data_IF_647890494318
#
_entry.id   IF_647890494318
#
_cell.length_a   1.000
_cell.length_b   1.000
_cell.length_c   1.000
_cell.angle_alpha   90.00
_cell.angle_beta   90.00
_cell.angle_gamma   90.00
#
_symmetry.space_group_name_H-M   'P 1'
#
loop_
_entity.id
_entity.type
_entity.pdbx_description
1 polymer ?
#
# COMPACT_ATOMS: atom_id res chain seq x y z
N UNK A 1 6.57 -33.49 23.36
CA UNK A 1 6.32 -33.14 21.99
C UNK A 1 7.51 -31.84 21.80
N UNK A 2 8.54 -31.88 21.58
CA UNK A 2 9.43 -30.54 21.77
C UNK A 2 8.82 -29.94 20.39
N UNK A 3 8.75 -28.55 20.90
CA UNK A 3 8.70 -27.35 19.48
C UNK A 3 9.83 -27.40 19.10
N UNK A 4 10.50 -28.11 17.98
CA UNK A 4 11.77 -27.70 17.25
C UNK A 4 11.52 -26.23 16.26
N UNK A 5 11.88 -24.63 16.69
CA UNK A 5 12.33 -23.65 16.52
C UNK A 5 12.76 -24.04 15.41
N UNK A 6 12.42 -23.46 14.12
CA UNK A 6 13.17 -23.86 12.83
C UNK A 6 14.34 -22.86 13.22
N UNK A 7 15.29 -22.45 13.00
CA UNK A 7 16.55 -21.09 13.14
C UNK A 7 16.40 -20.86 11.57
N UNK A 8 16.79 -19.35 11.20
CA UNK A 8 16.34 -19.06 9.75
C UNK A 8 17.32 -19.89 8.85
N UNK A 9 18.79 -20.15 9.65
CA UNK A 9 19.50 -20.76 8.77
C UNK A 9 18.89 -22.34 8.35
N UNK A 10 18.13 -22.99 9.14
CA UNK A 10 17.81 -24.42 8.85
C UNK A 10 16.52 -24.20 8.04
N UNK A 11 15.84 -22.43 7.92
CA UNK A 11 14.93 -22.85 7.19
C UNK A 11 15.26 -22.52 5.11
N UNK A 12 16.48 -21.71 5.18
CA UNK A 12 17.15 -21.90 3.73
C UNK A 12 17.98 -23.17 3.71
N UNK A 13 18.37 -23.91 4.37
CA UNK A 13 19.11 -25.25 3.76
C UNK A 13 17.76 -26.04 3.63
N UNK A 14 16.41 -26.04 4.25
CA UNK A 14 15.15 -26.95 3.05
C UNK A 14 14.83 -26.17 2.18
N UNK A 15 15.01 -25.07 1.98
CA UNK A 15 14.54 -24.29 0.61
C UNK A 15 15.59 -24.71 -0.26
N UNK A 16 17.23 -24.42 0.19
CA UNK A 16 18.03 -25.30 -1.15
C UNK A 16 17.59 -26.86 -1.29
N UNK A 17 17.12 -27.59 -0.41
CA UNK A 17 17.00 -29.04 -0.60
C UNK A 17 16.00 -29.28 -1.45
N UNK A 18 14.65 -28.35 -1.48
CA UNK A 18 13.18 -28.57 -2.25
C UNK A 18 13.74 -27.80 -3.62
N UNK A 19 14.69 -27.16 -3.71
CA UNK A 19 14.91 -26.39 -5.38
C UNK A 19 15.73 -27.83 -6.01
N UNK A 20 16.45 -28.81 -5.53
CA UNK A 20 17.16 -29.90 -5.91
C UNK A 20 15.91 -31.02 -6.53
N UNK A 21 14.89 -31.08 -5.85
CA UNK A 21 14.32 -32.36 -6.65
C UNK A 21 13.57 -31.95 -7.91
N UNK A 22 12.96 -32.88 -8.63
CA UNK A 22 12.85 -33.18 -10.05
C UNK A 22 11.84 -31.66 -9.89
N UNK A 23 10.66 -31.57 -8.57
CA UNK A 23 9.35 -31.01 -8.60
C UNK A 23 10.09 -29.22 -8.48
N UNK A 24 10.96 -29.38 -8.18
CA UNK A 24 11.48 -28.00 -7.64
C UNK A 24 12.00 -27.48 -9.32
N UNK A 25 12.75 -28.52 -10.47
CA UNK A 25 13.29 -27.86 -11.45
C UNK A 25 11.97 -26.80 -12.08
N UNK A 26 10.63 -27.99 -11.80
CA UNK A 26 9.71 -27.47 -12.72
C UNK A 26 9.32 -26.02 -12.06
N UNK A 27 9.18 -25.77 -10.82
CA UNK A 27 8.63 -24.68 -10.32
C UNK A 27 9.89 -23.38 -10.96
N UNK A 28 10.58 -23.82 -10.73
CA UNK A 28 11.64 -22.44 -11.16
C UNK A 28 12.00 -22.59 -12.60
N UNK A 29 11.78 -23.81 -13.74
CA UNK A 29 11.63 -23.43 -14.78
C UNK A 29 10.09 -22.60 -14.90
N UNK A 30 9.02 -22.57 -14.34
CA UNK A 30 7.62 -21.11 -14.45
C UNK A 30 8.15 -20.18 -14.19
N UNK A 31 9.37 -19.81 -13.65
CA UNK A 31 9.50 -18.63 -12.93
C UNK A 31 10.74 -17.98 -14.17
N UNK A 32 11.82 -18.97 -14.41
CA UNK A 32 12.85 -17.87 -14.95
C UNK A 32 12.85 -18.41 -16.59
N UNK A 33 12.65 -16.79 -17.55
CA UNK A 33 12.56 -17.80 -18.80
C UNK A 33 14.07 -18.61 -19.16
N UNK A 34 13.88 -19.86 -19.66
CA UNK A 34 14.71 -20.89 -20.37
C UNK A 34 16.14 -20.33 -20.78
N UNK A 35 16.24 -19.52 -21.04
CA UNK A 35 17.21 -18.56 -21.90
C UNK A 35 18.81 -18.27 -21.34
N UNK A 36 18.59 -18.34 -19.53
CA UNK A 36 19.93 -18.14 -18.57
C UNK A 36 20.12 -18.78 -18.45
N UNK A 37 20.49 -20.40 -19.10
CA UNK A 37 21.46 -21.02 -18.58
C UNK A 37 22.27 -21.93 -19.31
N UNK A 38 22.27 -21.33 -20.73
CA UNK A 38 23.45 -21.86 -21.62
C UNK A 38 24.25 -20.44 -21.63
N UNK A 39 25.52 -20.79 -21.42
CA UNK A 39 26.70 -20.06 -21.15
C UNK A 39 27.15 -19.58 -22.25
N UNK A 40 27.30 -18.27 -22.94
CA UNK A 40 28.12 -17.66 -24.12
C UNK A 40 28.70 -16.47 -22.96
N UNK A 41 29.79 -16.63 -22.86
CA UNK A 41 30.46 -15.72 -21.89
C UNK A 41 30.95 -14.23 -22.44
N UNK A 42 29.93 -13.85 -23.94
CA UNK A 42 30.16 -12.99 -24.76
C UNK A 42 28.91 -12.09 -24.76
N UNK A 43 27.88 -11.93 -23.52
CA UNK A 43 26.63 -11.67 -23.66
C UNK A 43 26.28 -10.83 -22.79
N UNK A 44 26.96 -9.93 -22.37
CA UNK A 44 26.90 -8.76 -21.39
C UNK A 44 26.05 -7.70 -21.71
N UNK A 45 25.64 -7.53 -23.12
CA UNK A 45 24.84 -6.63 -24.00
C UNK A 45 23.67 -6.89 -24.24
N UNK A 46 22.58 -6.56 -23.68
CA UNK A 46 20.82 -7.19 -23.55
C UNK A 46 20.35 -6.69 -22.40
N UNK A 47 20.61 -6.38 -21.27
CA UNK A 47 19.44 -5.77 -20.45
C UNK A 47 18.59 -4.70 -20.49
N UNK A 48 19.29 -3.69 -21.81
CA UNK A 48 18.57 -2.75 -22.30
C UNK A 48 17.22 -3.10 -23.23
N UNK A 49 16.64 -3.76 -23.37
CA UNK A 49 15.51 -4.62 -24.14
C UNK A 49 14.56 -5.32 -23.45
N UNK A 50 14.31 -5.48 -22.64
CA UNK A 50 13.03 -5.67 -21.83
C UNK A 50 11.91 -4.20 -21.76
N UNK A 51 11.66 -4.31 -23.30
CA UNK A 51 10.19 -3.75 -23.95
C UNK A 51 9.12 -4.43 -22.57
N UNK A 52 8.68 -3.61 -21.83
CA UNK A 52 7.44 -4.35 -21.03
C UNK A 52 6.38 -4.39 -22.26
N UNK A 53 6.45 -5.86 -22.76
CA UNK A 53 4.74 -6.22 -23.04
C UNK A 53 4.36 -6.27 -22.02
N UNK A 54 3.52 -5.13 -22.53
CA UNK A 54 2.15 -4.68 -21.82
C UNK A 54 1.09 -6.10 -22.45
N UNK A 55 1.63 -6.94 -20.80
CA UNK A 55 0.52 -7.90 -20.72
C UNK A 55 -1.18 -7.07 -20.65
N UNK A 56 -2.12 -6.68 -21.74
CA UNK A 56 -3.39 -6.57 -21.42
C UNK A 56 -3.75 -7.03 -19.96
N UNK A 57 -4.02 -6.26 -19.05
CA UNK A 57 -4.51 -6.77 -17.64
C UNK A 57 -5.96 -7.27 -17.69
N UNK A 58 -5.88 -8.45 -17.68
CA UNK A 58 -7.30 -8.61 -17.32
C UNK A 58 -8.18 -7.57 -16.76
N UNK A 59 -9.40 -7.41 -16.85
CA UNK A 59 -10.21 -6.80 -16.20
C UNK A 59 -10.19 -7.38 -14.79
N UNK A 60 -9.08 -6.73 -13.62
CA UNK A 60 -9.16 -7.58 -12.79
C UNK A 60 -10.59 -7.31 -12.06
N UNK A 61 -11.17 -8.60 -12.12
CA UNK A 61 -12.44 -8.93 -11.16
C UNK A 61 -12.41 -7.89 -9.95
N UNK A 62 -14.26 -7.40 -9.71
CA UNK A 62 -14.22 -6.64 -9.15
C UNK A 62 -13.78 -7.10 -7.36
N UNK A 63 -12.99 -5.92 -6.44
CA UNK A 63 -12.48 -6.44 -5.30
C UNK A 63 -13.57 -6.62 -4.42
N UNK A 64 -13.46 -7.91 -3.79
CA UNK A 64 -14.30 -8.27 -2.85
C UNK A 64 -13.97 -7.89 -1.29
N UNK A 65 -13.92 -7.12 -0.09
CA UNK A 65 -13.71 -7.01 1.00
C UNK A 65 -13.19 -8.15 2.04
N UNK A 66 -12.44 -8.21 2.51
CA UNK A 66 -12.05 -9.36 3.04
C UNK A 66 -11.78 -9.10 5.15
N UNK A 67 -11.77 -7.89 4.92
CA UNK A 67 -12.07 -7.58 6.72
C UNK A 67 -13.28 -6.45 7.03
N UNK A 68 -13.41 -5.60 5.96
CA UNK A 68 -14.54 -4.11 6.19
C UNK A 68 -15.66 -5.08 5.70
N UNK A 69 -16.64 -4.92 6.30
CA UNK A 69 -18.09 -5.19 5.76
C UNK A 69 -18.52 -3.52 4.88
N UNK A 70 -19.88 -4.45 4.22
CA UNK A 70 -19.43 -3.18 2.82
C UNK A 70 -20.01 -1.74 3.20
N UNK A 71 -20.73 -1.94 4.67
CA UNK A 71 -20.69 -0.42 4.89
C UNK A 71 -19.94 0.40 5.64
N UNK A 72 -18.56 -0.65 6.37
CA UNK A 72 -17.37 0.04 6.82
C UNK A 72 -16.79 0.48 5.46
N UNK A 73 -16.15 -0.80 4.57
CA UNK A 73 -15.56 -0.25 3.62
C UNK A 73 -16.33 1.11 2.67
N UNK A 74 -17.29 1.11 2.49
CA UNK A 74 -17.43 2.21 1.82
C UNK A 74 -17.28 3.61 2.57
N UNK A 75 -17.44 3.82 4.08
CA UNK A 75 -16.71 4.76 5.11
C UNK A 75 -15.38 4.54 4.64
N UNK A 76 -14.35 3.59 4.36
CA UNK A 76 -13.30 3.86 4.29
C UNK A 76 -12.61 4.12 2.44
N UNK A 77 -13.78 4.24 1.28
CA UNK A 77 -13.78 4.61 0.34
C UNK A 77 -13.58 6.52 0.86
N UNK A 78 -14.79 6.45 1.26
CA UNK A 78 -14.88 7.88 1.98
C UNK A 78 -13.73 9.01 1.75
N UNK A 79 -13.37 8.41 3.95
CA UNK A 79 -12.10 8.58 4.06
C UNK A 79 -10.90 8.58 3.47
N UNK A 80 -10.60 7.75 2.66
CA UNK A 80 -9.28 7.55 1.50
C UNK A 80 -9.50 9.10 0.48
N UNK A 81 -10.68 9.16 -0.06
CA UNK A 81 -11.03 9.90 -1.28
C UNK A 81 -11.08 11.34 -0.48
N UNK A 82 -11.13 11.27 0.81
CA UNK A 82 -11.36 12.76 1.45
C UNK A 82 -9.18 13.30 1.70
N UNK A 83 -8.81 12.20 2.02
CA UNK A 83 -7.30 12.49 2.60
C UNK A 83 -6.37 12.89 0.76
N UNK A 84 -6.90 12.22 -0.04
CA UNK A 84 -6.24 11.97 -1.38
C UNK A 84 -7.45 12.39 -2.32
N UNK A 85 -8.19 13.67 -2.56
CA UNK A 85 -9.05 14.08 -3.88
C UNK A 85 -8.74 13.81 -4.73
N UNK A 86 -9.69 12.98 -5.57
CA UNK A 86 -9.62 13.35 -7.19
C UNK A 86 -9.22 14.79 -8.08
N UNK A 87 -8.71 15.53 -8.26
CA UNK A 87 -8.46 17.04 -8.78
C UNK A 87 -8.01 17.07 -10.29
N UNK A 88 -7.18 17.97 -10.45
CA UNK A 88 -6.46 17.56 -11.76
C UNK A 88 -6.14 16.15 -12.31
N UNK A 89 -5.59 15.84 -10.77
CA UNK A 89 -4.92 14.36 -10.64
C UNK A 89 -5.71 13.36 -9.95
N UNK A 90 -5.55 11.91 -10.81
CA UNK A 90 -6.24 10.92 -10.07
C UNK A 90 -5.76 11.05 -8.76
N UNK A 91 -7.21 10.81 -7.74
CA UNK A 91 -7.03 10.50 -5.96
C UNK A 91 -6.86 8.80 -5.93
N UNK A 92 -7.17 8.73 -4.63
CA UNK A 92 -7.46 7.68 -3.95
C UNK A 92 -8.22 6.48 -4.34
N UNK A 93 -9.34 7.35 -4.93
CA UNK A 93 -10.59 6.03 -5.40
C UNK A 93 -9.99 5.35 -6.91
N UNK A 94 -8.91 6.35 -7.74
CA UNK A 94 -8.84 6.07 -8.74
C UNK A 94 -7.74 4.78 -8.66
N UNK A 95 -6.76 5.24 -7.80
CA UNK A 95 -5.56 4.13 -7.40
C UNK A 95 -6.03 3.10 -6.54
N UNK A 96 -7.53 2.94 -6.22
CA UNK A 96 -7.85 1.62 -5.23
C UNK A 96 -7.38 1.93 -4.28
N UNK A 97 -7.34 2.67 -3.30
CA UNK A 97 -6.57 2.68 -1.67
C UNK A 97 -7.44 2.19 -1.41
N UNK A 98 -8.85 2.48 -0.88
CA UNK A 98 -9.67 0.86 0.30
C UNK A 98 -9.25 0.06 -0.11
N UNK A 99 -9.11 -0.59 -1.08
CA UNK A 99 -8.55 -2.24 -1.27
C UNK A 99 -7.22 -2.50 -0.59
N UNK A 100 -6.18 -1.44 -1.27
CA UNK A 100 -5.05 -1.78 -0.37
C UNK A 100 -5.57 -1.66 1.22
N UNK A 101 -6.11 -0.50 1.72
CA UNK A 101 -6.04 -0.48 3.49
C UNK A 101 -7.03 -1.97 3.74
N UNK A 102 -7.84 -2.46 3.16
CA UNK A 102 -8.39 -3.70 3.70
C UNK A 102 -7.73 -4.56 3.49
N UNK A 103 -6.87 -4.83 2.60
CA UNK A 103 -6.13 -6.18 2.38
C UNK A 103 -4.92 -5.80 3.33
N UNK A 104 -4.44 -5.25 3.81
CA UNK A 104 -3.54 -4.64 4.75
C UNK A 104 -4.23 -4.76 6.36
N UNK A 105 -5.17 -4.80 6.26
CA UNK A 105 -6.00 -4.87 7.99
C UNK A 105 -6.52 -6.44 7.84
N UNK A 106 -6.60 -6.82 6.64
CA UNK A 106 -6.64 -8.08 6.87
C UNK A 106 -5.80 -8.90 7.18
N UNK A 107 -4.56 -8.74 6.55
CA UNK A 107 -3.34 -9.02 6.38
C UNK A 107 -2.66 -9.27 7.87
N UNK A 108 -2.85 -7.93 8.75
CA UNK A 108 -2.30 -7.63 10.25
C UNK A 108 -2.81 -8.67 11.50
N UNK A 109 -3.62 -9.69 10.70
CA UNK A 109 -3.84 -10.36 12.24
C UNK A 109 -2.40 -11.33 12.21
N UNK A 110 -1.42 -11.43 11.38
CA UNK A 110 -0.48 -12.44 11.14
C UNK A 110 0.61 -11.12 12.05
N UNK A 111 0.83 -10.37 12.02
CA UNK A 111 1.96 -9.47 12.10
C UNK A 111 1.85 -7.90 12.87
N UNK A 112 0.64 -7.55 12.70
CA UNK A 112 0.51 -6.13 13.82
C UNK A 112 -1.35 -6.46 14.07
N UNK A 113 -1.56 -7.51 15.39
CA UNK A 113 -3.02 -7.57 15.56
C UNK A 113 -3.72 -6.51 16.22
N UNK A 114 -2.90 -5.82 16.55
CA UNK A 114 -3.69 -4.32 17.05
C UNK A 114 -3.89 -3.21 15.75
N UNK A 115 -3.84 -3.68 14.52
CA UNK A 115 -3.98 -2.76 13.79
C UNK A 115 -5.59 -2.77 13.18
N UNK A 116 -5.73 -3.84 13.68
CA UNK A 116 -8.16 -4.36 13.28
C UNK A 116 -8.29 -3.83 14.17
N UNK A 117 -7.73 -3.60 15.66
CA UNK A 117 -8.54 -3.15 16.44
C UNK A 117 -8.56 -1.62 16.26
N UNK A 118 -7.46 -1.27 16.14
CA UNK A 118 -7.76 0.44 15.58
C UNK A 118 -8.53 0.76 14.16
N UNK A 119 -8.45 0.09 13.61
CA UNK A 119 -9.58 0.21 12.78
C UNK A 119 -10.87 -0.09 13.17
N UNK A 120 -11.10 -0.93 13.43
CA UNK A 120 -12.57 -1.27 14.46
C UNK A 120 -12.99 -0.11 15.28
N UNK A 121 -12.19 0.30 16.02
CA UNK A 121 -12.32 1.29 17.24
C UNK A 121 -12.40 2.93 16.43
N UNK A 122 -11.71 2.91 15.63
CA UNK A 122 -12.12 4.34 14.86
C UNK A 122 -12.44 4.44 13.69
N UNK A 123 -13.11 3.77 13.16
CA UNK A 123 -14.90 3.56 12.42
C UNK A 123 -16.04 3.86 13.05
N UNK A 124 -15.77 2.80 14.65
CA UNK A 124 -17.05 3.15 15.68
C UNK A 124 -16.77 4.56 16.34
N UNK A 125 -15.34 5.08 16.74
CA UNK A 125 -15.53 6.47 17.00
C UNK A 125 -16.09 7.50 15.88
N UNK A 126 -15.88 7.35 14.70
CA UNK A 126 -16.31 8.15 13.74
C UNK A 126 -17.79 8.44 13.74
N UNK A 127 -18.36 7.00 13.51
CA UNK A 127 -19.89 6.86 13.38
C UNK A 127 -20.52 7.52 15.10
N UNK A 128 -20.26 7.24 15.82
CA UNK A 128 -20.55 8.14 17.26
C UNK A 128 -20.61 9.25 17.04
N UNK A 129 -18.96 9.96 16.96
CA UNK A 129 -19.29 11.47 16.67
C UNK A 129 -20.08 12.04 15.88
N UNK A 130 -19.81 11.13 14.31
CA UNK A 130 -20.82 11.68 13.56
C UNK A 130 -22.64 11.83 13.65
N UNK A 131 -23.16 11.11 14.38
CA UNK A 131 -24.21 10.69 14.71
C UNK A 131 -24.56 11.65 16.11
N UNK A 132 -23.91 12.19 17.29
CA UNK A 132 -23.34 12.81 18.12
C UNK A 132 -23.47 14.39 17.76
N UNK A 133 -23.06 15.11 16.67
CA UNK A 133 -22.66 16.02 16.24
C UNK A 133 -23.54 16.57 15.10
N UNK A 134 -24.02 15.96 14.16
CA UNK A 134 -24.66 15.92 12.91
C UNK A 134 -26.38 15.34 13.29
N UNK A 135 -26.21 13.76 13.54
CA UNK A 135 -27.41 13.74 13.93
C UNK A 135 -27.66 12.31 12.79
N UNK A 136 -26.72 12.12 11.84
CA UNK A 136 -26.48 11.18 10.49
C UNK A 136 -25.18 9.99 11.10
N UNK A 137 -25.38 8.93 10.01
CA UNK A 137 -24.22 8.24 10.23
C UNK A 137 -23.05 8.94 9.27
N UNK A 138 -21.60 8.47 9.40
CA UNK A 138 -20.71 9.83 8.79
C UNK A 138 -21.06 9.28 7.31
N UNK A 139 -21.54 8.25 6.91
CA UNK A 139 -21.84 8.01 5.41
C UNK A 139 -22.67 8.67 4.69
N UNK A 140 -23.88 9.26 5.80
CA UNK A 140 -24.87 10.17 5.43
C UNK A 140 -25.23 11.70 5.70
N UNK A 141 -23.83 12.11 6.39
CA UNK A 141 -23.58 13.44 7.14
C UNK A 141 -22.64 14.05 5.56
N UNK A 142 -23.08 15.68 4.97
CA UNK A 142 -22.26 16.14 4.12
C UNK A 142 -21.18 16.36 3.77
N UNK A 143 -20.78 16.60 2.94
CA UNK A 143 -18.86 16.53 2.72
C UNK A 143 -18.45 17.65 3.33
N UNK A 144 -19.08 18.56 3.91
CA UNK A 144 -18.65 19.95 4.88
C UNK A 144 -19.02 19.03 6.66
N UNK A 145 -19.55 18.54 7.07
CA UNK A 145 -19.88 17.79 8.11
C UNK A 145 -18.15 16.76 8.59
N UNK A 146 -18.34 16.12 7.70
CA UNK A 146 -17.26 15.02 7.55
C UNK A 146 -15.74 15.71 7.36
N UNK A 147 -15.31 16.67 6.47
CA UNK A 147 -14.86 17.37 6.50
C UNK A 147 -14.16 18.31 8.26
N UNK A 148 -15.59 18.83 8.66
CA UNK A 148 -15.06 19.74 10.03
C UNK A 148 -14.73 18.33 11.06
N UNK A 149 -15.55 17.17 10.88
CA UNK A 149 -15.08 16.18 11.83
C UNK A 149 -13.63 15.73 11.56
N UNK A 150 -13.23 15.53 10.55
CA UNK A 150 -11.48 15.13 10.22
C UNK A 150 -10.72 16.32 10.32
N UNK A 151 -11.12 17.11 10.18
CA UNK A 151 -10.32 18.49 11.01
C UNK A 151 -10.06 18.92 12.47
N UNK A 152 -11.42 18.51 13.23
CA UNK A 152 -11.51 18.26 14.45
C UNK A 152 -9.98 17.42 14.69
N UNK A 153 -10.24 15.99 14.32
CA UNK A 153 -9.43 15.15 14.51
C UNK A 153 -8.05 14.98 14.24
N UNK A 154 -7.77 16.09 13.46
CA UNK A 154 -6.11 16.54 13.13
C UNK A 154 -5.43 17.59 13.37
N UNK A 155 -6.20 18.23 14.48
CA UNK A 155 -5.85 19.31 15.07
C UNK A 155 -4.69 19.20 15.75
N UNK A 156 -4.21 17.74 16.62
CA UNK A 156 -2.98 17.84 17.45
C UNK A 156 -1.62 17.95 16.27
N UNK A 157 -1.93 17.49 15.00
CA UNK A 157 -0.98 18.07 13.83
C UNK A 157 -0.07 19.52 13.91
N UNK A 158 -1.17 20.27 14.18
CA UNK A 158 -0.66 21.70 13.57
C UNK A 158 -0.59 22.41 15.05
N UNK A 159 -1.33 21.48 16.34
CA UNK A 159 -0.76 21.62 17.74
C UNK A 159 -0.68 20.81 18.61
N UNK A 160 0.61 20.09 18.85
CA UNK A 160 0.67 19.24 20.07
C UNK A 160 0.19 19.46 21.39
N UNK A 161 0.06 20.82 21.98
CA UNK A 161 -0.89 21.06 23.00
C UNK A 161 -2.03 20.49 22.96
N UNK A 162 -2.77 20.40 22.03
CA UNK A 162 -4.18 19.54 21.80
C UNK A 162 -4.45 17.94 21.69
N UNK A 163 -5.59 18.14 22.30
CA UNK A 163 -5.31 16.12 22.34
C UNK A 163 -7.00 15.80 21.85
N UNK A 164 -6.84 15.34 21.07
CA UNK A 164 -8.57 14.48 20.51
C UNK A 164 -8.38 12.84 20.37
N UNK A 165 -9.24 12.28 20.95
CA UNK A 165 -9.44 11.11 20.38
C UNK A 165 -9.06 10.08 19.64
N UNK A 166 -10.26 10.76 18.84
CA UNK A 166 -9.56 10.35 17.17
C UNK A 166 -8.23 10.50 16.64
N UNK A 167 -7.18 11.33 17.14
CA UNK A 167 -6.19 11.52 16.70
C UNK A 167 -5.50 10.57 16.08
N UNK A 168 -5.14 9.31 16.55
CA UNK A 168 -4.32 8.32 16.42
C UNK A 168 -5.62 7.70 15.42
N UNK A 169 -6.45 7.36 14.82
CA UNK A 169 -7.05 6.78 14.63
C UNK A 169 -6.84 8.10 13.16
N UNK A 170 -6.89 9.08 12.83
CA UNK A 170 -6.71 10.20 11.87
C UNK A 170 -5.28 9.98 11.23
N UNK A 171 -4.08 9.50 12.23
CA UNK A 171 -2.82 9.70 11.95
C UNK A 171 -2.35 8.05 11.08
N UNK A 172 -2.97 6.92 11.97
CA UNK A 172 -3.20 5.96 10.87
C UNK A 172 -3.91 5.48 9.32
N UNK A 173 -5.13 6.44 9.54
CA UNK A 173 -5.68 6.56 8.22
C UNK A 173 -5.15 7.05 7.35
N UNK A 174 -4.32 8.67 7.50
CA UNK A 174 -3.59 9.09 6.75
C UNK A 174 -2.65 8.48 6.12
N UNK A 175 -1.85 7.75 6.90
CA UNK A 175 -0.17 6.77 6.89
C UNK A 175 -0.79 6.09 5.72
N UNK A 176 -1.83 4.92 6.20
CA UNK A 176 -2.06 3.96 5.16
C UNK A 176 -2.64 4.57 3.80
N UNK A 177 -3.78 5.41 3.53
CA UNK A 177 -4.20 5.93 2.47
C UNK A 177 -3.21 6.56 1.55
N UNK A 178 -1.93 7.36 2.28
CA UNK A 178 -0.66 7.86 1.68
C UNK A 178 0.31 6.65 0.69
N UNK A 179 0.59 5.89 1.52
CA UNK A 179 1.76 4.32 1.27
C UNK A 179 0.09 3.80 0.39
N UNK A 180 -0.89 3.48 0.21
CA UNK A 180 -2.01 2.69 -0.72
C UNK A 180 -1.64 3.52 -1.70
N UNK A 181 -1.87 5.29 -2.02
CA UNK A 181 -1.71 5.70 -3.03
C UNK A 181 -0.54 5.72 -3.71
N UNK A 182 1.18 6.23 -3.00
CA UNK A 182 1.88 6.51 -3.79
C UNK A 182 2.72 4.62 -3.64
N UNK A 183 2.04 3.63 -3.54
CA UNK A 183 2.50 2.33 -3.94
C UNK A 183 1.79 1.54 -4.92
N UNK A 184 0.45 2.55 -5.52
CA UNK A 184 -0.13 2.12 -6.66
C UNK A 184 0.69 2.62 -7.99
N UNK A 185 -0.22 1.59 -9.59
CA UNK A 185 0.43 2.23 -10.57
C UNK A 185 0.47 3.92 -10.66
N UNK A 186 -0.85 3.99 -10.45
CA UNK A 186 -1.19 5.66 -10.49
C UNK A 186 -0.72 6.82 -9.36
N UNK A 187 -0.28 6.23 -8.49
CA UNK A 187 0.76 7.31 -7.05
C UNK A 187 2.57 7.48 -7.88
N UNK A 188 2.75 5.85 -8.53
CA UNK A 188 3.97 5.86 -8.49
C UNK A 188 4.52 6.03 -9.82
N UNK A 189 3.80 5.49 -10.96
CA UNK A 189 3.58 6.21 -12.19
C UNK A 189 3.27 7.63 -12.51
N UNK A 190 2.22 7.77 -12.81
CA UNK A 190 1.58 8.71 -13.06
C UNK A 190 1.53 9.98 -12.73
N UNK A 191 1.85 9.99 -11.28
CA UNK A 191 1.91 11.19 -10.11
C UNK A 191 3.69 11.37 -9.82
N UNK A 192 4.31 10.48 -9.64
CA UNK A 192 5.75 10.78 -9.45
C UNK A 192 6.62 10.77 -10.55
N UNK A 193 6.15 9.73 -11.88
CA UNK A 193 6.85 9.83 -12.96
C UNK A 193 8.02 8.40 -12.53
N UNK A 194 7.61 8.17 -11.51
CA UNK A 194 8.47 7.00 -11.27
C UNK A 194 9.21 5.85 -12.59
N UNK A 195 10.50 5.94 -12.94
CA UNK A 195 11.48 5.71 -14.01
C UNK A 195 12.37 4.26 -13.83
N UNK A 196 12.17 3.61 -12.85
CA UNK A 196 12.51 2.27 -12.53
C UNK A 196 13.61 2.81 -11.76
N UNK A 197 14.52 1.73 -11.14
CA UNK A 197 15.76 1.87 -10.69
C UNK A 197 16.91 2.29 -11.59
N UNK A 198 17.82 2.58 -11.68
CA UNK A 198 18.38 3.15 -12.52
C UNK A 198 19.63 3.71 -12.05
N UNK A 199 20.77 2.58 -12.24
CA UNK A 199 22.17 2.33 -11.67
C UNK A 199 23.07 3.56 -12.84
N UNK A 200 23.37 4.58 -11.79
CA UNK A 200 24.43 5.48 -12.09
C UNK A 200 25.81 5.15 -11.47
N UNK A 201 26.95 4.64 -12.64
CA UNK A 201 28.01 4.36 -12.51
C UNK A 201 28.94 5.93 -11.97
N UNK A 202 28.47 6.67 -12.41
CA UNK A 202 28.83 7.94 -11.88
C UNK A 202 27.67 8.76 -11.48
N UNK A 203 27.92 9.72 -9.91
CA UNK A 203 26.82 10.60 -9.99
C UNK A 203 27.73 11.76 -10.26
N UNK A 204 26.12 12.51 -11.38
CA UNK A 204 27.19 13.86 -12.00
C UNK A 204 27.10 15.31 -10.92
N UNK A 205 26.42 14.66 -9.70
CA UNK A 205 26.39 15.85 -8.61
C UNK A 205 24.59 16.70 -9.06
N UNK A 206 24.06 17.16 -8.09
CA UNK A 206 23.35 18.37 -8.52
C UNK A 206 23.57 19.17 -9.32
N UNK A 207 22.20 19.25 -10.50
CA UNK A 207 22.66 20.28 -11.65
C UNK A 207 21.71 21.37 -11.38
N UNK A 208 21.07 21.36 -9.87
CA UNK A 208 20.19 22.89 -9.88
C UNK A 208 21.51 24.19 -9.33
N UNK A 209 21.02 25.33 -9.77
CA UNK A 209 21.89 26.47 -9.69
C UNK A 209 22.05 26.79 -8.00
N UNK A 210 20.73 26.55 -7.66
CA UNK A 210 20.65 26.35 -5.84
C UNK A 210 21.60 26.05 -4.79
N UNK A 211 22.16 24.35 -5.69
CA UNK A 211 22.53 23.63 -4.75
C UNK A 211 24.08 23.81 -5.43
N UNK A 212 24.75 24.85 -6.14
CA UNK A 212 26.20 24.59 -6.78
C UNK A 212 27.04 25.74 -6.31
N UNK A 213 26.37 25.99 -5.00
CA UNK A 213 27.37 27.43 -4.22
C UNK A 213 28.51 27.07 -3.30
#
# INVERSE_FOLDING_TARGET
>A
MSDQVISRRGALKYLGMLSATLAGRQFLASWLPMQAVHGDENRLVGIAGMHHQEVEAEPAAAYAPQFFNPEEFQTVEILAAMIIPTDEAPGAKEARVADYVDFVVFSAAEFRPSLQKEWVDGLTYLERESQRQFGKSFRDATETDRLKLLTEMSAPERDATLHHEGFTFFTTLKEMAVEGFYTSKIGLIDVLDFQGLNYMADFPGCTHPEHQA
#
